data_IF_467536189446
#
_entry.id   IF_467536189446
#
_cell.length_a   1.000
_cell.length_b   1.000
_cell.length_c   1.000
_cell.angle_alpha   90.00
_cell.angle_beta   90.00
_cell.angle_gamma   90.00
#
_symmetry.space_group_name_H-M   'P 1'
#
loop_
_entity.id
_entity.type
_entity.pdbx_description
1 polymer ?
#
# COMPACT_ATOMS: atom_id res chain seq x y z
N UNK A 1 7.07 2.28 29.54
CA UNK A 1 6.19 4.13 28.95
C UNK A 1 6.91 4.06 27.53
N UNK A 2 5.64 4.03 27.04
CA UNK A 2 5.36 4.38 25.12
C UNK A 2 5.91 5.51 24.67
N UNK A 3 7.01 5.39 23.57
CA UNK A 3 7.06 6.94 23.35
C UNK A 3 6.15 7.24 22.19
N UNK A 4 6.03 8.49 22.45
CA UNK A 4 5.08 9.76 21.79
C UNK A 4 4.84 9.25 20.12
N UNK A 5 5.78 8.88 19.63
CA UNK A 5 5.44 8.67 18.61
C UNK A 5 4.90 7.23 18.07
N UNK A 6 5.68 6.02 18.74
CA UNK A 6 4.97 4.78 18.98
C UNK A 6 3.28 5.17 19.24
N UNK A 7 3.08 5.85 20.24
CA UNK A 7 1.51 6.38 20.43
C UNK A 7 0.72 6.76 19.14
N UNK A 8 1.23 7.90 18.61
CA UNK A 8 0.53 8.46 17.31
C UNK A 8 0.35 7.29 16.58
N UNK A 9 1.29 6.05 16.18
CA UNK A 9 1.98 5.36 15.21
C UNK A 9 0.24 4.53 15.47
N UNK A 10 0.39 4.38 16.83
CA UNK A 10 -0.55 3.10 17.14
C UNK A 10 -1.93 3.63 16.44
N UNK A 11 -2.56 4.84 17.29
CA UNK A 11 -3.32 5.41 17.10
C UNK A 11 -4.02 6.08 15.13
N UNK A 12 -3.40 6.34 14.67
CA UNK A 12 -3.11 6.53 13.37
C UNK A 12 -3.72 5.70 12.55
N UNK A 13 -2.57 4.16 13.00
CA UNK A 13 -2.64 2.87 11.91
C UNK A 13 -3.89 2.28 12.21
N UNK A 14 -4.89 2.22 13.15
CA UNK A 14 -6.22 1.53 13.21
C UNK A 14 -7.09 2.63 12.03
N UNK A 15 -6.81 3.86 11.66
CA UNK A 15 -7.85 4.57 10.66
C UNK A 15 -6.82 3.59 8.94
N UNK A 16 -5.40 3.72 9.29
CA UNK A 16 -4.60 3.80 8.02
C UNK A 16 -4.76 2.42 7.67
N UNK A 17 -5.11 1.22 8.52
CA UNK A 17 -4.79 -0.16 7.98
C UNK A 17 -5.82 -0.73 7.57
N UNK A 18 -6.71 0.09 7.10
CA UNK A 18 -7.77 -0.32 6.74
C UNK A 18 -7.40 0.10 4.97
N UNK A 19 -6.74 0.59 4.67
CA UNK A 19 -6.63 0.89 3.69
C UNK A 19 -4.83 0.79 3.03
N UNK A 20 -3.90 0.32 3.82
CA UNK A 20 -2.60 0.19 3.57
C UNK A 20 -2.15 -0.96 4.50
N UNK A 21 -2.05 -2.14 3.99
CA UNK A 21 -1.42 -2.96 4.15
C UNK A 21 -0.72 -3.96 3.77
N UNK A 22 0.05 -4.84 4.27
CA UNK A 22 0.60 -5.91 3.51
C UNK A 22 -0.13 -6.93 2.82
N UNK A 23 -0.25 -6.66 1.67
CA UNK A 23 -0.99 -7.92 1.25
C UNK A 23 -0.53 -9.74 1.07
N UNK A 24 -1.22 -10.55 1.99
CA UNK A 24 -0.52 -11.43 2.39
C UNK A 24 -1.99 -12.68 1.51
N UNK A 25 -2.85 -12.25 1.05
CA UNK A 25 -3.51 -13.11 -0.04
C UNK A 25 -4.17 -12.60 -1.60
N UNK A 26 -4.70 -13.26 -2.35
CA UNK A 26 -4.74 -12.71 -3.58
C UNK A 26 -5.64 -11.87 -3.68
N UNK A 27 -6.90 -12.37 -2.70
CA UNK A 27 -8.05 -11.31 -2.72
C UNK A 27 -7.68 -9.48 -2.18
N UNK A 28 -6.61 -9.31 -0.98
CA UNK A 28 -5.71 -8.43 -0.47
C UNK A 28 -4.84 -8.11 -1.65
N UNK A 29 -4.24 -8.36 -2.25
CA UNK A 29 -3.65 -8.14 -3.48
C UNK A 29 -4.28 -7.32 -4.07
N UNK A 30 -5.57 -8.21 -4.86
CA UNK A 30 -6.23 -7.57 -5.98
C UNK A 30 -6.91 -5.87 -5.27
N UNK A 31 -7.45 -6.02 -4.13
CA UNK A 31 -7.97 -4.64 -3.50
C UNK A 31 -7.02 -3.73 -3.52
N UNK A 32 -5.70 -4.10 -3.30
CA UNK A 32 -4.78 -3.27 -3.03
C UNK A 32 -4.42 -2.57 -4.63
N UNK A 33 -4.44 -3.69 -5.83
CA UNK A 33 -3.96 -2.78 -6.79
C UNK A 33 -5.39 -2.18 -7.37
N UNK A 34 -6.41 -2.27 -6.89
CA UNK A 34 -7.69 -1.34 -7.13
C UNK A 34 -7.72 -0.18 -6.64
N UNK A 35 -7.21 0.25 -5.72
CA UNK A 35 -7.07 1.32 -4.86
C UNK A 35 -5.16 2.11 -4.85
N UNK A 36 -4.61 1.14 -5.56
CA UNK A 36 -3.80 1.85 -6.48
C UNK A 36 -3.77 2.69 -7.98
N UNK A 37 -4.83 1.74 -8.55
CA UNK A 37 -5.61 2.27 -10.11
C UNK A 37 -5.92 3.83 -9.69
N UNK A 38 -7.14 3.45 -8.99
CA UNK A 38 -7.72 4.84 -8.09
C UNK A 38 -6.86 6.15 -7.90
N UNK A 39 -5.60 5.80 -7.01
CA UNK A 39 -4.42 6.79 -6.53
C UNK A 39 -4.05 7.01 -7.75
N UNK A 40 -3.80 5.98 -8.25
CA UNK A 40 -3.00 7.04 -10.00
C UNK A 40 -4.12 7.99 -10.58
N UNK A 41 -5.12 7.85 -10.97
CA UNK A 41 -5.94 8.67 -11.18
C UNK A 41 -6.35 10.09 -11.13
N UNK A 42 -6.18 9.69 -9.63
CA UNK A 42 -6.65 10.60 -8.66
C UNK A 42 -5.13 11.84 -8.39
N UNK A 43 -4.12 11.21 -8.08
CA UNK A 43 -2.80 11.98 -8.09
C UNK A 43 -2.23 12.41 -9.16
N UNK A 44 -2.39 11.86 -10.07
CA UNK A 44 -1.45 11.57 -11.42
C UNK A 44 -0.10 12.04 -11.46
N UNK A 45 0.65 13.29 -12.32
CA UNK A 45 1.64 13.22 -11.88
C UNK A 45 2.13 14.36 -10.61
N UNK A 46 1.27 14.65 -9.84
CA UNK A 46 1.49 16.03 -8.89
C UNK A 46 2.29 14.93 -8.00
N UNK A 47 3.34 15.63 -7.74
CA UNK A 47 4.44 15.09 -6.61
C UNK A 47 4.01 15.41 -5.81
N UNK A 48 3.51 16.80 -5.08
CA UNK A 48 3.09 17.45 -4.20
C UNK A 48 1.43 17.41 -3.82
N UNK A 49 0.85 16.16 -4.35
CA UNK A 49 -0.59 15.83 -3.55
C UNK A 49 -0.28 15.24 -2.44
N UNK A 50 -1.61 15.90 -1.62
CA UNK A 50 -1.22 15.00 -0.12
C UNK A 50 -1.47 13.00 -0.54
N UNK A 51 -1.75 12.76 -1.40
CA UNK A 51 -1.68 11.40 -1.48
C UNK A 51 -0.60 10.55 -2.38
N UNK A 52 0.14 11.83 -2.73
CA UNK A 52 1.39 10.81 -3.31
C UNK A 52 2.06 9.68 -2.68
N UNK A 53 2.50 10.31 -1.80
CA UNK A 53 3.45 9.19 -0.98
C UNK A 53 2.62 7.91 -0.12
N UNK A 54 1.55 7.67 -0.24
CA UNK A 54 0.09 6.93 -0.29
C UNK A 54 0.44 6.03 -1.29
N UNK A 55 0.45 6.48 -2.30
CA UNK A 55 0.48 5.76 -3.86
C UNK A 55 1.70 5.06 -3.61
N UNK A 56 3.23 5.58 -3.35
CA UNK A 56 4.25 5.19 -3.67
C UNK A 56 4.48 3.88 -2.71
N UNK A 57 3.66 4.34 -1.65
CA UNK A 57 4.20 3.32 -0.14
C UNK A 57 3.22 1.92 -1.08
N UNK A 58 2.10 2.42 -1.18
CA UNK A 58 1.32 1.36 -1.96
C UNK A 58 1.96 0.13 -3.10
N UNK A 59 2.42 1.40 -3.80
CA UNK A 59 2.73 0.97 -5.08
C UNK A 59 4.43 -0.56 -4.39
N UNK A 60 5.01 -0.05 -3.93
CA UNK A 60 6.29 -0.96 -3.34
C UNK A 60 5.70 -2.12 -2.68
N UNK A 61 4.03 -2.15 -1.73
CA UNK A 61 3.69 -3.13 -1.10
C UNK A 61 3.05 -4.27 -2.11
N UNK A 62 2.35 -3.79 -3.00
CA UNK A 62 2.05 -4.62 -4.27
C UNK A 62 3.27 -5.12 -5.45
N UNK A 63 4.44 -4.16 -5.10
CA UNK A 63 5.35 -4.91 -5.73
C UNK A 63 5.88 -6.23 -5.25
N UNK A 64 6.42 -6.16 -4.19
CA UNK A 64 6.42 -7.26 -3.26
C UNK A 64 5.71 -7.99 -2.86
N UNK A 65 4.30 -8.02 -3.11
CA UNK A 65 3.46 -9.36 -3.12
C UNK A 65 4.12 -9.55 -4.07
N UNK A 66 4.14 -9.18 -5.49
CA UNK A 66 4.46 -9.89 -6.75
C UNK A 66 5.57 -10.53 -7.24
N UNK A 67 6.87 -10.24 -6.01
CA UNK A 67 7.94 -10.64 -5.99
C UNK A 67 8.14 -12.00 -5.72
N UNK A 68 7.42 -12.07 -4.31
CA UNK A 68 6.88 -12.85 -3.53
C UNK A 68 6.15 -14.20 -4.55
N UNK A 69 5.79 -13.81 -5.45
CA UNK A 69 4.83 -14.96 -6.50
C UNK A 69 5.29 -15.35 -7.30
N UNK A 70 6.43 -14.63 -8.07
CA UNK A 70 6.96 -14.32 -9.24
C UNK A 70 7.38 -15.97 -9.93
N UNK A 71 7.36 -16.78 -9.38
CA UNK A 71 7.37 -18.43 -9.72
C UNK A 71 6.17 -18.85 -10.50
N UNK A 72 5.17 -18.56 -9.95
CA UNK A 72 3.54 -18.84 -10.07
C UNK A 72 3.02 -17.48 -11.94
N UNK A 73 4.12 -16.43 -11.55
CA UNK A 73 3.48 -15.61 -12.82
C UNK A 73 4.52 -15.34 -13.91
N UNK A 74 5.85 -15.85 -13.55
CA UNK A 74 6.48 -15.76 -14.56
C UNK A 74 7.04 -16.73 -15.01
N UNK A 75 6.43 -18.04 -14.80
CA UNK A 75 6.32 -19.11 -15.45
C UNK A 75 6.86 -19.24 -17.22
N UNK A 76 7.83 -19.59 -17.05
CA UNK A 76 8.41 -19.14 -18.45
C UNK A 76 8.67 -20.96 -19.74
#
# INVERSE_FOLDING_TARGET
MLDTKIQQASTAWASVSKVLYVPHTQKEYREAVRLLDNLIDTVGEDENHPLASLMEVLGILIEKYEDEHVPEITEL
#
